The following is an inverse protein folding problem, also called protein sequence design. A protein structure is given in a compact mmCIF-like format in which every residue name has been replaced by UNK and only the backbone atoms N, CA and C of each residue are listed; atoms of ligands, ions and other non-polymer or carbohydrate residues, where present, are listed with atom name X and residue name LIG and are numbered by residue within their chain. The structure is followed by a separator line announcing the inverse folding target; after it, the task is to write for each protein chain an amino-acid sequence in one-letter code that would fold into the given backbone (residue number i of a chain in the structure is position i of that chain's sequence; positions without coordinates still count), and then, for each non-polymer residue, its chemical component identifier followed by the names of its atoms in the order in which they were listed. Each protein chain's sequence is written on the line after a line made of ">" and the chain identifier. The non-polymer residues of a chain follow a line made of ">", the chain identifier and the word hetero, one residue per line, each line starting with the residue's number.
data_IF_251977003434
#
_entry.id   IF_251977003434
#
_cell.length_a   1.000
_cell.length_b   1.000
_cell.length_c   1.000
_cell.angle_alpha   90.00
_cell.angle_beta   90.00
_cell.angle_gamma   90.00
#
_symmetry.space_group_name_H-M   'P 1'
#
loop_
_entity.id
_entity.type
_entity.pdbx_description
1 polymer ?
#
# COMPACT_ATOMS: atom_id res chain seq x y z
N UNK A 1 -24.34 -24.37 66.78
CA UNK A 1 -24.28 -23.57 67.85
C UNK A 1 -24.28 -24.37 68.80
N UNK A 2 -23.74 -24.08 70.16
CA UNK A 2 -22.82 -23.05 70.75
C UNK A 2 -21.56 -23.14 70.98
N UNK A 3 -20.84 -22.27 71.78
CA UNK A 3 -20.63 -20.98 72.20
C UNK A 3 -19.60 -19.87 71.62
N UNK A 4 -19.74 -18.87 71.81
CA UNK A 4 -18.44 -17.82 71.34
C UNK A 4 -18.43 -17.55 73.40
N UNK A 5 -16.84 -17.23 73.54
CA UNK A 5 -16.56 -16.45 74.42
C UNK A 5 -14.85 -16.32 74.26
N UNK A 6 -13.80 -14.86 75.28
CA UNK A 6 -13.89 -14.00 74.24
C UNK A 6 -13.01 -13.45 75.74
N UNK A 7 -11.69 -12.21 75.19
CA UNK A 7 -10.88 -11.56 76.62
C UNK A 7 -10.05 -12.63 77.26
N UNK A 8 -8.36 -11.75 77.30
CA UNK A 8 -7.80 -11.22 77.54
C UNK A 8 -7.29 -10.12 79.40
N UNK A 9 -6.18 -10.72 79.25
CA UNK A 9 -5.24 -9.81 80.29
C UNK A 9 -4.35 -9.80 80.02
N UNK A 10 -3.06 -9.12 80.42
CA UNK A 10 -2.64 -7.41 80.82
C UNK A 10 -1.65 -7.74 81.55
N UNK A 11 -1.08 -6.38 81.61
CA UNK A 11 0.34 -5.83 82.44
C UNK A 11 1.66 -6.45 82.00
N UNK A 12 2.61 -5.59 81.76
CA UNK A 12 3.36 -4.48 82.34
C UNK A 12 4.42 -4.93 82.79
N UNK A 13 5.77 -3.97 82.97
CA UNK A 13 6.16 -3.16 82.46
C UNK A 13 8.04 -3.01 82.97
N UNK A 14 8.23 -1.72 82.26
CA UNK A 14 9.81 -1.52 82.59
C UNK A 14 10.38 -0.60 81.14
N UNK A 15 10.56 0.69 81.83
CA UNK A 15 11.15 1.70 80.54
C UNK A 15 12.49 1.89 80.84
N UNK A 16 13.53 2.26 79.90
CA UNK A 16 14.52 3.51 79.25
C UNK A 16 14.58 3.60 77.85
N UNK A 17 14.90 4.76 77.03
CA UNK A 17 15.08 5.63 76.71
C UNK A 17 16.63 5.41 76.84
N UNK A 18 17.70 6.22 75.66
CA UNK A 18 17.27 7.28 74.41
C UNK A 18 18.23 7.40 73.73
N UNK A 19 18.00 8.17 72.65
CA UNK A 19 18.83 9.21 71.50
C UNK A 19 20.08 8.80 71.49
N UNK A 20 20.51 9.14 70.22
CA UNK A 20 21.60 10.11 69.52
C UNK A 20 23.28 9.97 69.67
N UNK A 21 23.62 10.69 68.69
CA UNK A 21 25.28 10.50 67.91
C UNK A 21 25.51 9.65 66.51
N UNK A 22 25.13 10.31 65.55
CA UNK A 22 26.00 11.48 64.68
C UNK A 22 27.68 11.29 64.42
N UNK A 23 27.91 11.08 63.38
CA UNK A 23 28.94 11.70 62.33
C UNK A 23 30.30 11.63 62.83
N UNK A 24 31.10 11.54 61.86
CA UNK A 24 31.47 11.14 60.41
C UNK A 24 32.68 11.05 60.02
N UNK A 25 32.25 10.47 58.43
CA UNK A 25 33.85 10.61 57.46
C UNK A 25 35.34 9.14 57.71
N UNK A 26 35.64 9.42 56.59
CA UNK A 26 35.37 9.24 54.94
C UNK A 26 36.61 8.40 54.29
N UNK A 27 36.33 8.01 53.59
CA UNK A 27 37.26 7.91 51.84
C UNK A 27 36.48 7.08 50.65
N UNK A 28 35.99 8.05 49.95
CA UNK A 28 35.57 7.69 48.55
C UNK A 28 36.85 7.12 47.80
N UNK A 29 36.84 6.11 46.31
CA UNK A 29 36.63 6.34 45.17
C UNK A 29 37.00 4.90 44.62
N UNK A 30 35.47 4.69 43.83
CA UNK A 30 35.81 4.88 42.21
C UNK A 30 36.59 3.88 41.67
N UNK A 31 36.58 2.63 40.77
CA UNK A 31 35.12 2.38 39.68
C UNK A 31 35.11 1.35 38.72
N UNK A 32 34.91 -0.11 38.72
CA UNK A 32 34.98 -0.35 37.45
C UNK A 32 34.28 -1.34 37.19
N UNK A 33 33.24 -1.87 37.72
CA UNK A 33 32.47 -3.06 37.03
C UNK A 33 31.82 -3.55 35.30
N UNK A 34 32.53 -4.16 34.75
CA UNK A 34 32.59 -4.86 33.92
C UNK A 34 31.16 -5.79 34.06
N UNK A 35 30.02 -4.99 32.83
CA UNK A 35 28.61 -5.15 33.18
C UNK A 35 28.87 -6.42 31.19
N UNK A 36 28.73 -7.38 31.65
CA UNK A 36 28.80 -8.72 30.05
C UNK A 36 26.83 -8.66 30.11
N UNK A 37 26.50 -8.24 29.15
CA UNK A 37 24.78 -8.48 29.10
C UNK A 37 24.96 -9.25 28.49
N UNK A 38 24.11 -10.76 28.86
CA UNK A 38 23.66 -11.69 28.87
C UNK A 38 21.76 -11.25 28.11
N UNK A 39 22.19 -11.76 26.74
CA UNK A 39 20.56 -11.62 26.61
C UNK A 39 19.79 -13.21 26.36
N UNK A 40 18.60 -12.97 27.61
CA UNK A 40 17.97 -14.33 28.25
C UNK A 40 17.27 -14.88 26.82
N UNK A 41 17.39 -16.81 25.95
CA UNK A 41 16.79 -16.51 25.11
C UNK A 41 14.86 -16.61 25.57
N UNK A 42 14.83 -16.45 27.04
CA UNK A 42 13.03 -16.58 27.05
C UNK A 42 12.67 -15.68 26.88
N UNK A 43 12.96 -14.49 26.38
CA UNK A 43 12.03 -13.38 25.64
C UNK A 43 11.68 -13.78 24.08
N UNK A 44 12.29 -14.07 23.49
CA UNK A 44 12.42 -14.35 22.21
C UNK A 44 11.46 -15.45 22.10
N UNK A 45 11.30 -16.73 22.69
CA UNK A 45 9.96 -18.25 22.96
C UNK A 45 8.73 -17.11 23.33
N UNK A 46 9.03 -16.80 24.27
CA UNK A 46 7.68 -15.57 24.75
C UNK A 46 7.32 -14.41 23.45
N UNK A 47 7.94 -14.17 22.75
CA UNK A 47 7.41 -13.47 21.83
C UNK A 47 6.61 -14.21 20.21
N UNK A 48 7.41 -15.52 20.27
CA UNK A 48 7.07 -16.15 19.11
C UNK A 48 5.97 -17.03 19.62
N UNK A 49 5.25 -17.51 21.01
CA UNK A 49 4.52 -18.01 21.14
C UNK A 49 3.47 -17.24 21.27
N UNK A 50 3.36 -16.06 21.54
CA UNK A 50 2.38 -14.72 21.45
C UNK A 50 1.96 -14.26 19.94
N UNK A 51 3.12 -14.55 18.92
CA UNK A 51 2.43 -14.51 17.44
C UNK A 51 1.88 -15.51 16.82
N UNK A 52 2.21 -16.66 17.65
CA UNK A 52 1.82 -17.85 17.00
C UNK A 52 0.07 -18.05 17.14
N UNK A 53 -0.02 -17.60 18.99
CA UNK A 53 -1.18 -17.60 19.58
C UNK A 53 -2.17 -16.30 19.04
N UNK A 54 -1.76 -15.36 18.70
CA UNK A 54 -2.39 -14.52 17.56
C UNK A 54 -2.85 -14.92 16.07
N UNK A 55 -1.70 -15.36 15.77
CA UNK A 55 -2.12 -15.79 14.36
C UNK A 55 -2.93 -16.94 14.44
N UNK A 56 -2.87 -18.21 15.08
CA UNK A 56 -4.09 -19.00 15.36
C UNK A 56 -5.37 -18.58 15.27
N UNK A 57 -5.46 -17.53 16.82
CA UNK A 57 -6.64 -16.76 16.75
C UNK A 57 -7.00 -16.18 15.15
N UNK A 58 -6.51 -15.79 14.68
CA UNK A 58 -7.00 -14.79 14.01
C UNK A 58 -6.78 -15.27 12.10
N UNK A 59 -6.79 -16.57 12.13
CA UNK A 59 -6.46 -17.66 10.66
C UNK A 59 -7.63 -17.54 10.06
N UNK A 60 -8.79 -17.64 11.09
CA UNK A 60 -10.11 -18.00 10.40
C UNK A 60 -10.32 -16.51 9.78
N UNK A 61 -10.19 -15.58 10.16
CA UNK A 61 -10.41 -14.01 9.93
C UNK A 61 -9.43 -14.06 8.62
N UNK A 62 -8.05 -14.58 8.03
CA UNK A 62 -7.69 -14.69 6.83
C UNK A 62 -7.96 -16.00 5.97
N UNK A 63 -8.77 -16.77 6.22
CA UNK A 63 -9.38 -17.72 5.61
C UNK A 63 -10.51 -17.13 5.43
N UNK A 64 -11.47 -16.39 5.92
CA UNK A 64 -12.71 -15.51 5.65
C UNK A 64 -12.35 -14.61 4.61
N UNK A 65 -11.74 -13.42 4.65
CA UNK A 65 -11.03 -13.02 3.82
C UNK A 65 -10.70 -13.29 2.18
N UNK A 66 -9.67 -14.44 2.16
CA UNK A 66 -9.45 -15.18 1.37
C UNK A 66 -10.61 -15.57 0.63
N UNK A 67 -11.62 -16.41 1.34
CA UNK A 67 -13.34 -16.90 0.24
C UNK A 67 -13.75 -15.65 0.57
N UNK A 68 -14.03 -14.55 0.93
CA UNK A 68 -14.44 -13.26 0.54
C UNK A 68 -13.93 -13.01 -0.71
N UNK A 69 -12.46 -13.18 -1.32
CA UNK A 69 -11.67 -12.62 -2.58
C UNK A 69 -12.38 -13.64 -3.32
N UNK A 70 -12.35 -14.76 -3.32
CA UNK A 70 -12.59 -15.72 -4.61
C UNK A 70 -14.53 -15.82 -4.50
N UNK A 71 -15.19 -15.84 -3.64
CA UNK A 71 -16.51 -15.14 -3.28
C UNK A 71 -17.17 -14.22 -3.89
N UNK A 72 -16.60 -13.15 -4.32
CA UNK A 72 -16.52 -12.17 -4.70
C UNK A 72 -16.20 -11.56 -6.23
N UNK A 73 -15.62 -12.82 -6.91
CA UNK A 73 -15.76 -12.97 -8.48
C UNK A 73 -17.30 -12.52 -9.20
N UNK A 74 -17.48 -10.92 -9.15
CA UNK A 74 -18.33 -10.75 -10.01
C UNK A 74 -18.26 -11.96 -12.12
N UNK A 75 -19.15 -12.19 -11.84
CA UNK A 75 -19.09 -13.09 -13.15
C UNK A 75 -18.65 -12.32 -14.10
N UNK A 76 -17.44 -12.26 -14.57
CA UNK A 76 -16.23 -11.63 -15.60
C UNK A 76 -17.08 -11.95 -16.93
N UNK A 77 -17.58 -10.89 -17.68
CA UNK A 77 -18.20 -10.60 -19.02
C UNK A 77 -17.02 -10.72 -19.65
N UNK A 78 -17.03 -11.60 -21.06
CA UNK A 78 -16.07 -12.09 -22.37
C UNK A 78 -16.23 -10.56 -22.57
N UNK A 79 -17.63 -9.63 -22.99
CA UNK A 79 -16.58 -8.29 -23.40
C UNK A 79 -16.41 -7.27 -22.67
N UNK A 80 -16.00 -7.63 -21.02
CA UNK A 80 -14.75 -6.56 -20.01
C UNK A 80 -13.55 -7.81 -20.27
N UNK A 81 -13.66 -9.15 -20.87
CA UNK A 81 -12.15 -9.86 -20.92
C UNK A 81 -11.49 -9.03 -22.23
N UNK A 82 -12.39 -9.17 -23.38
CA UNK A 82 -11.76 -8.43 -24.45
C UNK A 82 -11.68 -7.32 -24.78
N UNK A 83 -12.28 -6.31 -23.77
CA UNK A 83 -11.87 -5.30 -23.85
C UNK A 83 -10.36 -4.58 -23.09
N UNK A 84 -10.35 -5.61 -21.84
CA UNK A 84 -8.74 -5.52 -21.06
C UNK A 84 -8.34 -6.07 -21.86
N UNK A 85 -7.85 -7.06 -22.55
CA UNK A 85 -7.28 -7.46 -23.25
C UNK A 85 -6.58 -6.22 -24.45
N UNK A 86 -7.68 -5.69 -24.95
CA UNK A 86 -7.31 -4.58 -25.87
C UNK A 86 -6.67 -3.54 -24.90
N UNK A 87 -6.97 -2.98 -24.09
CA UNK A 87 -6.74 -2.06 -23.32
C UNK A 87 -5.29 -2.14 -22.89
N UNK A 88 -5.00 -3.55 -22.41
CA UNK A 88 -3.38 -4.24 -21.93
C UNK A 88 -2.62 -3.73 -23.40
N UNK A 89 -3.32 -4.20 -24.61
CA UNK A 89 -2.47 -4.18 -25.72
C UNK A 89 -1.79 -2.93 -25.90
N UNK A 90 -2.89 -1.75 -25.91
CA UNK A 90 -2.26 0.16 -26.34
C UNK A 90 -1.37 -0.08 -24.98
N UNK A 91 -1.50 -0.62 -23.90
CA UNK A 91 -0.24 -0.28 -22.59
C UNK A 91 0.96 -0.77 -23.09
N UNK A 92 1.18 -1.64 -23.69
CA UNK A 92 2.07 -2.32 -23.83
C UNK A 92 2.74 -1.46 -25.35
N UNK A 93 2.02 -0.81 -26.10
CA UNK A 93 2.49 0.41 -27.34
C UNK A 93 2.62 1.79 -26.52
N UNK A 94 2.20 1.85 -25.15
CA UNK A 94 2.58 3.39 -24.75
C UNK A 94 4.05 2.83 -24.11
N UNK A 95 4.02 1.32 -23.24
CA UNK A 95 5.22 1.63 -22.48
C UNK A 95 6.51 1.02 -23.27
N UNK A 96 6.27 0.20 -24.20
CA UNK A 96 7.45 -0.02 -25.67
C UNK A 96 8.51 -1.18 -24.81
N UNK A 97 8.32 -2.13 -24.33
CA UNK A 97 8.99 -3.14 -23.64
C UNK A 97 10.00 -3.40 -24.77
N UNK A 98 11.22 -3.57 -24.28
CA UNK A 98 12.37 -3.97 -24.78
C UNK A 98 12.52 -5.08 -25.82
N UNK A 99 11.34 -6.16 -25.50
CA UNK A 99 11.51 -7.16 -25.86
C UNK A 99 10.21 -7.51 -27.21
N UNK A 100 9.29 -6.07 -27.25
CA UNK A 100 8.35 -6.35 -28.37
C UNK A 100 9.15 -5.66 -29.40
N UNK A 101 9.56 -4.07 -28.98
CA UNK A 101 10.14 -3.63 -29.96
C UNK A 101 11.60 -3.36 -30.44
N UNK A 102 11.94 -3.99 -31.38
CA UNK A 102 13.26 -3.88 -31.73
C UNK A 102 13.55 -2.17 -31.72
N UNK A 103 15.27 -2.36 -32.33
CA UNK A 103 15.85 -1.43 -31.70
C UNK A 103 15.96 -0.31 -33.03
N UNK A 104 15.62 -0.97 -34.15
CA UNK A 104 15.09 -0.53 -35.30
C UNK A 104 13.45 0.49 -35.63
N UNK A 105 12.97 -0.20 -34.85
CA UNK A 105 11.77 0.44 -34.51
C UNK A 105 11.67 2.10 -33.64
N UNK A 106 12.65 1.91 -32.38
CA UNK A 106 12.60 2.72 -31.77
C UNK A 106 13.39 3.89 -32.18
N UNK A 107 14.58 3.95 -33.33
CA UNK A 107 15.36 4.61 -33.65
C UNK A 107 14.56 5.65 -34.55
N UNK A 108 13.56 4.48 -35.92
CA UNK A 108 12.91 5.28 -36.38
C UNK A 108 11.57 6.31 -35.82
N UNK A 109 11.07 5.64 -34.21
CA UNK A 109 10.04 6.54 -33.66
C UNK A 109 10.68 7.78 -33.19
N UNK A 110 12.30 7.27 -32.77
CA UNK A 110 12.84 8.43 -32.48
C UNK A 110 13.26 9.64 -33.38
N UNK A 111 14.38 9.49 -34.51
CA UNK A 111 13.91 10.22 -35.88
C UNK A 111 12.24 10.62 -36.19
N UNK A 112 11.72 10.12 -35.78
CA UNK A 112 10.43 10.60 -36.47
C UNK A 112 9.61 11.72 -35.32
N UNK A 113 9.79 11.91 -34.38
CA UNK A 113 9.89 12.36 -33.11
C UNK A 113 10.90 13.70 -33.13
N UNK A 114 12.29 13.38 -33.57
CA UNK A 114 13.18 14.85 -33.75
C UNK A 114 12.29 15.89 -35.05
N UNK A 115 11.54 15.25 -36.09
CA UNK A 115 10.96 15.52 -37.22
C UNK A 115 9.89 16.29 -37.34
N UNK A 116 9.36 16.11 -36.27
CA UNK A 116 8.03 16.97 -35.83
C UNK A 116 8.76 17.97 -34.88
N UNK A 117 9.18 18.18 -33.88
CA UNK A 117 9.52 18.61 -32.52
C UNK A 117 11.34 19.17 -32.93
N UNK A 118 11.02 20.22 -33.87
CA UNK A 118 12.05 20.83 -34.12
C UNK A 118 12.46 22.44 -33.71
N UNK A 119 12.03 22.49 -32.74
CA UNK A 119 11.64 23.91 -32.51
C UNK A 119 11.96 23.63 -30.22
N UNK A 120 12.15 22.35 -29.82
CA UNK A 120 12.75 22.16 -28.57
C UNK A 120 13.22 21.12 -28.14
N UNK A 121 14.26 21.16 -27.79
CA UNK A 121 15.35 20.24 -27.29
C UNK A 121 15.42 19.79 -26.12
N UNK A 122 14.36 18.92 -26.05
CA UNK A 122 13.90 18.04 -24.57
C UNK A 122 15.19 16.73 -25.08
N UNK A 123 16.79 16.61 -24.86
CA UNK A 123 16.71 15.52 -25.09
C UNK A 123 16.90 14.50 -23.78
N UNK A 124 17.49 12.81 -24.32
CA UNK A 124 16.87 11.97 -23.49
C UNK A 124 16.96 12.33 -22.02
N UNK A 125 15.82 11.64 -21.12
CA UNK A 125 15.50 11.34 -20.09
C UNK A 125 16.87 12.04 -19.10
N UNK A 126 16.22 12.77 -17.44
CA UNK A 126 17.22 13.32 -16.99
C UNK A 126 18.67 12.54 -16.20
N UNK A 127 18.22 11.34 -15.76
CA UNK A 127 19.24 10.28 -15.49
C UNK A 127 19.55 9.05 -16.31
N UNK A 128 21.16 9.16 -16.44
CA UNK A 128 21.37 8.09 -17.91
C UNK A 128 21.49 6.28 -16.77
N UNK A 129 20.78 5.42 -17.92
CA UNK A 129 20.06 4.03 -17.38
C UNK A 129 21.30 3.63 -16.51
N UNK A 130 20.90 3.44 -15.09
CA UNK A 130 21.82 3.01 -14.23
C UNK A 130 22.15 1.61 -14.38
N UNK A 131 23.41 1.19 -14.45
CA UNK A 131 24.11 0.08 -14.97
C UNK A 131 23.93 -1.03 -14.01
N UNK A 132 22.77 -1.82 -13.94
CA UNK A 132 22.10 -3.09 -12.93
C UNK A 132 22.67 -4.36 -13.78
N UNK A 133 23.13 -4.97 -12.89
CA UNK A 133 23.85 -6.25 -13.01
C UNK A 133 22.26 -7.04 -13.30
N UNK A 134 23.07 -8.69 -13.80
CA UNK A 134 22.05 -9.54 -14.13
C UNK A 134 20.97 -10.10 -12.96
N UNK A 135 21.55 -10.17 -11.69
CA UNK A 135 20.92 -10.42 -10.65
C UNK A 135 20.15 -9.15 -10.07
N UNK A 136 20.63 -7.89 -10.12
CA UNK A 136 19.68 -6.91 -9.59
C UNK A 136 18.31 -6.88 -10.20
N UNK A 137 18.61 -7.05 -11.66
CA UNK A 137 17.26 -7.16 -12.33
C UNK A 137 16.57 -8.46 -11.94
N UNK A 138 16.71 -9.10 -12.05
CA UNK A 138 15.63 -10.70 -11.33
C UNK A 138 15.15 -10.05 -10.33
N UNK A 139 15.94 -9.76 -9.16
CA UNK A 139 15.42 -9.99 -7.79
C UNK A 139 13.93 -8.43 -7.81
N UNK A 140 14.31 -7.27 -8.78
CA UNK A 140 13.61 -6.54 -9.50
C UNK A 140 12.42 -6.66 -10.02
N UNK A 141 12.50 -7.90 -10.50
CA UNK A 141 11.26 -8.31 -11.63
C UNK A 141 10.76 -9.44 -10.52
N UNK A 142 11.33 -9.97 -9.29
CA UNK A 142 10.40 -10.50 -8.48
C UNK A 142 9.76 -9.71 -7.68
N UNK A 143 10.48 -8.70 -6.68
CA UNK A 143 9.46 -7.46 -6.58
C UNK A 143 8.23 -6.71 -7.43
N UNK A 144 8.56 -6.56 -8.37
CA UNK A 144 7.39 -6.19 -9.29
C UNK A 144 6.84 -7.09 -9.28
N UNK A 145 6.55 -8.09 -9.48
CA UNK A 145 5.69 -9.37 -9.71
C UNK A 145 4.82 -9.57 -8.22
N UNK A 146 5.62 -9.48 -6.86
CA UNK A 146 4.92 -9.60 -5.82
C UNK A 146 4.00 -7.90 -6.16
N UNK A 147 4.80 -6.97 -5.79
CA UNK A 147 4.42 -5.50 -6.03
C UNK A 147 2.51 -5.46 -6.52
N UNK A 148 2.54 -6.13 -7.96
CA UNK A 148 1.48 -6.41 -8.86
C UNK A 148 0.65 -7.26 -8.10
N UNK A 149 0.84 -8.27 -7.38
CA UNK A 149 -0.02 -9.53 -7.17
C UNK A 149 -0.81 -8.72 -5.93
N UNK A 150 -0.18 -7.85 -4.96
CA UNK A 150 0.04 -7.65 -3.56
C UNK A 150 -0.87 -5.95 -4.03
N UNK A 151 -1.14 -5.34 -5.07
CA UNK A 151 -1.94 -4.47 -5.48
C UNK A 151 -3.28 -4.74 -5.65
N UNK A 152 -3.41 -5.68 -6.63
CA UNK A 152 -4.39 -6.50 -7.26
C UNK A 152 -5.07 -7.37 -5.75
N UNK A 153 -4.36 -7.81 -5.12
CA UNK A 153 -5.21 -8.24 -3.73
C UNK A 153 -5.83 -7.20 -3.19
N UNK A 154 -5.16 -5.94 -2.91
CA UNK A 154 -5.44 -4.67 -2.25
C UNK A 154 -6.80 -3.94 -2.97
N UNK A 155 -6.96 -3.83 -4.68
CA UNK A 155 -8.02 -3.65 -4.86
C UNK A 155 -9.32 -4.06 -4.99
N UNK A 156 -9.35 -5.75 -4.76
CA UNK A 156 -9.97 -6.84 -4.65
C UNK A 156 -10.70 -6.95 -3.54
N UNK A 157 -9.74 -6.49 -1.87
CA UNK A 157 -10.22 -6.19 -1.19
C UNK A 157 -10.87 -4.85 -1.03
N UNK A 158 -10.44 -3.65 -1.17
CA UNK A 158 -11.60 -2.73 -1.07
C UNK A 158 -12.81 -2.60 -1.66
N UNK A 159 -13.21 -3.51 -3.00
CA UNK A 159 -14.38 -3.86 -3.39
C UNK A 159 -15.23 -4.76 -2.35
N UNK A 160 -14.20 -5.76 -2.08
CA UNK A 160 -15.18 -7.02 -1.00
C UNK A 160 -15.56 -6.10 0.31
N UNK A 161 -15.00 -4.69 0.66
CA UNK A 161 -15.50 -4.08 1.39
C UNK A 161 -16.72 -2.89 0.89
N UNK A 162 -16.44 -2.95 0.02
CA UNK A 162 -17.34 -1.96 -0.98
C UNK A 162 -18.53 -0.54 0.23
N UNK A 163 -19.60 -0.47 -0.30
CA UNK A 163 -20.10 0.29 0.60
C UNK A 163 -20.36 0.38 2.47
N UNK A 164 -19.85 -0.67 3.23
CA UNK A 164 -19.55 -1.14 4.02
C UNK A 164 -18.99 -0.06 5.05
N UNK A 165 -18.18 0.47 4.61
CA UNK A 165 -17.28 1.67 5.21
C UNK A 165 -16.67 2.52 4.01
N UNK A 166 -16.57 3.41 4.74
CA UNK A 166 -16.32 5.03 4.15
C UNK A 166 -14.76 4.81 3.79
N UNK A 167 -14.02 5.03 2.27
CA UNK A 167 -13.36 5.39 1.61
C UNK A 167 -12.32 5.61 2.90
N UNK A 168 -12.50 7.05 3.12
CA UNK A 168 -11.65 7.78 4.31
C UNK A 168 -11.12 6.87 5.03
N UNK A 169 -12.07 5.96 5.80
CA UNK A 169 -11.21 4.57 6.95
C UNK A 169 -10.07 3.94 6.07
N UNK A 170 -10.48 2.92 5.59
CA UNK A 170 -9.75 2.73 4.71
C UNK A 170 -8.36 3.30 4.23
N UNK A 171 -8.36 4.28 3.17
CA UNK A 171 -7.37 5.45 2.78
C UNK A 171 -6.56 6.01 3.96
N UNK A 172 -7.26 6.15 5.57
CA UNK A 172 -6.62 6.33 6.62
C UNK A 172 -5.66 5.33 7.01
N UNK A 173 -6.35 3.94 6.93
CA UNK A 173 -4.97 3.08 7.26
C UNK A 173 -4.00 2.74 6.41
N UNK A 174 -4.50 3.14 5.05
CA UNK A 174 -3.55 2.45 3.97
C UNK A 174 -2.50 3.88 4.25
N UNK A 175 -2.45 5.37 4.57
CA UNK A 175 -1.55 5.70 4.89
C UNK A 175 -0.47 5.50 6.13
N UNK A 176 -1.38 5.02 7.36
CA UNK A 176 -0.45 4.96 8.39
C UNK A 176 0.62 3.79 8.02
N UNK A 177 -0.09 2.69 7.05
CA UNK A 177 1.10 1.76 6.61
C UNK A 177 1.79 1.80 5.66
N UNK A 178 1.24 2.98 5.51
CA UNK A 178 2.53 3.61 4.23
C UNK A 178 3.59 4.41 4.99
N UNK A 179 3.31 5.23 6.06
CA UNK A 179 4.39 5.58 6.77
C UNK A 179 5.09 5.26 7.49
N UNK A 180 4.52 3.99 8.39
CA UNK A 180 5.24 2.96 9.13
C UNK A 180 6.04 2.24 7.78
N UNK A 181 5.49 1.83 7.13
CA UNK A 181 6.88 1.10 6.46
C UNK A 181 7.72 1.48 5.67
N UNK A 182 7.41 2.57 5.14
CA UNK A 182 8.12 3.95 4.29
C UNK A 182 9.94 3.80 5.64
N UNK A 183 9.16 4.37 6.85
CA UNK A 183 10.09 4.36 7.98
C UNK A 183 10.57 3.23 8.27
N UNK A 184 10.17 2.09 8.34
CA UNK A 184 11.21 1.10 8.94
C UNK A 184 12.01 0.63 7.01
N UNK A 185 11.63 1.13 6.20
CA UNK A 185 12.23 0.62 5.06
C UNK A 185 13.65 1.85 5.17
N UNK A 186 13.98 2.97 5.62
CA UNK A 186 14.93 3.57 5.53
C UNK A 186 15.57 3.39 6.83
N UNK A 187 14.85 2.65 8.04
CA UNK A 187 15.38 2.20 8.77
C UNK A 187 16.42 1.11 8.42
N UNK A 188 15.89 0.22 7.63
CA UNK A 188 16.70 -0.81 7.43
C UNK A 188 17.87 -0.97 6.64
N UNK A 189 17.74 -0.24 5.40
CA UNK A 189 18.68 0.40 4.25
C UNK A 189 19.43 1.49 4.31
N UNK A 190 20.67 0.69 4.87
CA UNK A 190 22.07 1.75 5.32
C UNK A 190 22.55 2.79 4.33
N UNK A 191 22.14 2.70 2.44
CA UNK A 191 22.19 3.75 1.76
C UNK A 191 21.06 4.86 1.64
N UNK A 192 20.01 4.85 2.13
CA UNK A 192 19.04 5.53 2.21
C UNK A 192 19.22 6.70 3.52
N UNK A 193 19.52 8.00 2.75
CA UNK A 193 19.79 9.04 3.92
C UNK A 193 18.35 9.68 4.08
N UNK A 194 18.04 10.25 5.09
CA UNK A 194 16.50 10.80 5.26
C UNK A 194 17.20 12.03 5.10
N UNK A 195 17.24 12.54 3.71
CA UNK A 195 17.29 14.11 3.31
C UNK A 195 16.26 15.06 3.36
N UNK A 196 16.72 16.17 4.07
CA UNK A 196 15.40 17.03 4.81
C UNK A 196 15.48 18.08 3.27
N UNK A 197 13.89 18.64 2.94
CA UNK A 197 13.97 19.56 1.98
C UNK A 197 14.52 20.67 2.34
N UNK A 198 15.68 21.45 1.66
CA UNK A 198 15.74 22.67 2.03
C UNK A 198 15.25 23.98 1.64
N UNK A 199 14.66 24.16 0.47
CA UNK A 199 14.16 25.03 -0.19
C UNK A 199 12.10 24.76 0.07
N UNK A 200 11.56 26.46 -0.04
CA UNK A 200 10.43 26.55 0.41
C UNK A 200 9.76 25.63 -0.92
N UNK A 201 10.01 26.07 -2.16
CA UNK A 201 10.10 25.16 -3.58
C UNK A 201 9.90 23.84 -3.11
N UNK A 202 10.20 23.31 -2.51
CA UNK A 202 10.38 21.70 -2.48
C UNK A 202 9.40 21.48 -1.48
N UNK A 203 9.02 22.22 -0.26
CA UNK A 203 8.09 22.18 0.55
C UNK A 203 6.72 22.17 -0.49
N UNK A 204 6.57 23.36 -1.21
CA UNK A 204 5.64 23.29 -2.08
C UNK A 204 5.09 22.58 -2.95
N UNK A 205 6.45 21.33 -3.53
CA UNK A 205 5.77 20.60 -4.66
C UNK A 205 5.72 19.44 -3.68
N UNK A 206 6.11 19.04 -2.64
CA UNK A 206 5.93 18.27 -1.60
C UNK A 206 4.76 17.67 -0.88
N UNK A 207 4.35 18.99 -0.44
CA UNK A 207 2.92 19.17 0.03
C UNK A 207 1.75 19.03 -1.74
N UNK A 208 1.98 19.08 -2.19
CA UNK A 208 1.26 19.41 -4.02
C UNK A 208 1.46 17.91 -4.14
N UNK A 209 2.37 17.02 -3.94
CA UNK A 209 2.31 15.63 -4.29
C UNK A 209 1.61 15.11 -3.08
N UNK A 210 1.69 15.49 -1.79
CA UNK A 210 0.67 14.76 -0.86
C UNK A 210 -0.51 14.91 -0.67
N UNK A 211 -1.00 16.36 -1.17
CA UNK A 211 -2.52 16.47 -1.43
C UNK A 211 -2.97 15.85 -2.67
N UNK A 212 -2.54 15.65 -3.54
CA UNK A 212 -2.73 15.16 -5.17
C UNK A 212 -3.25 13.82 -4.97
N UNK A 213 -1.40 13.22 -4.53
CA UNK A 213 -1.85 11.61 -3.66
C UNK A 213 -2.88 11.00 -2.86
N UNK A 214 -3.30 11.47 -1.81
CA UNK A 214 -4.36 12.01 -0.77
C UNK A 214 -5.89 12.12 -1.63
N UNK A 215 -5.85 12.78 -2.52
CA UNK A 215 -7.18 12.87 -3.69
C UNK A 215 -7.17 11.67 -4.08
N UNK A 216 -6.17 11.39 -5.37
CA UNK A 216 -5.95 10.20 -6.03
C UNK A 216 -6.65 8.92 -4.98
N UNK A 217 -5.81 8.79 -3.91
CA UNK A 217 -5.80 7.36 -3.24
C UNK A 217 -7.61 7.82 -2.98
N UNK A 218 -7.76 8.61 -2.37
CA UNK A 218 -9.67 8.23 -1.53
C UNK A 218 -10.66 8.40 -3.12
N UNK A 219 -9.98 8.79 -4.29
CA UNK A 219 -10.64 8.85 -6.06
C UNK A 219 -11.27 7.39 -6.31
N UNK A 220 -9.93 6.76 -6.55
CA UNK A 220 -9.74 5.44 -6.82
C UNK A 220 -10.06 4.51 -5.42
N UNK A 221 -10.47 4.89 -4.70
CA UNK A 221 -10.69 3.94 -3.59
C UNK A 221 -12.59 3.86 -3.25
N UNK A 222 -12.95 5.14 -3.73
CA UNK A 222 -14.75 5.31 -4.09
C UNK A 222 -15.08 5.05 -5.11
N UNK A 223 -14.35 4.78 -6.01
CA UNK A 223 -14.20 4.22 -7.78
C UNK A 223 -14.14 2.71 -7.67
N UNK A 224 -13.36 2.03 -6.69
CA UNK A 224 -13.36 0.72 -6.77
C UNK A 224 -14.46 0.31 -6.37
N UNK A 225 -15.17 1.00 -4.96
CA UNK A 225 -16.16 0.40 -4.33
C UNK A 225 -17.24 0.56 -5.11
N UNK A 226 -17.59 1.49 -5.85
CA UNK A 226 -18.94 2.19 -6.31
C UNK A 226 -19.24 1.48 -7.98
N UNK A 227 -18.09 0.72 -8.74
CA UNK A 227 -18.29 0.37 -9.80
C UNK A 227 -17.87 -0.99 -10.15
N UNK A 228 -18.36 -1.81 -11.32
CA UNK A 228 -17.86 -3.16 -11.37
C UNK A 228 -16.66 -3.58 -11.90
N UNK A 229 -16.54 -4.90 -11.53
CA UNK A 229 -14.98 -5.56 -11.99
C UNK A 229 -14.14 -5.34 -12.93
N UNK A 230 -15.00 -5.39 -13.74
CA UNK A 230 -14.11 -5.33 -15.00
C UNK A 230 -14.33 -4.26 -15.68
N UNK A 231 -15.43 -2.84 -15.10
CA UNK A 231 -15.53 -1.77 -16.20
C UNK A 231 -14.32 -1.20 -15.18
N UNK A 232 -14.29 -1.03 -14.14
CA UNK A 232 -12.97 -0.76 -12.64
C UNK A 232 -11.74 -0.80 -13.41
N UNK A 233 -11.75 -2.14 -13.47
CA UNK A 233 -9.71 -2.50 -13.90
C UNK A 233 -9.59 -2.27 -15.25
N UNK A 234 -10.78 -1.77 -16.30
CA UNK A 234 -10.43 -0.99 -17.78
C UNK A 234 -10.53 0.40 -17.86
N UNK A 235 -11.33 1.24 -16.80
CA UNK A 235 -10.70 2.19 -16.35
C UNK A 235 -9.18 2.94 -16.10
N UNK A 236 -8.76 1.73 -15.30
CA UNK A 236 -7.67 2.25 -14.54
C UNK A 236 -6.37 2.39 -15.86
N UNK A 237 -6.04 1.38 -16.57
CA UNK A 237 -5.27 1.83 -18.07
C UNK A 237 -6.00 3.21 -18.28
N UNK A 238 -6.81 3.69 -17.73
CA UNK A 238 -6.87 5.17 -18.62
C UNK A 238 -5.98 6.41 -18.53
N UNK A 239 -5.28 5.81 -16.74
CA UNK A 239 -4.57 6.91 -16.56
C UNK A 239 -3.37 6.74 -17.11
N UNK A 240 -2.87 5.92 -17.90
CA UNK A 240 -2.03 5.77 -18.33
C UNK A 240 -2.03 6.94 -19.83
N UNK A 241 -2.95 6.98 -20.20
CA UNK A 241 -3.24 8.21 -20.97
C UNK A 241 -3.36 9.72 -20.54
N UNK A 242 -3.81 9.83 -19.49
CA UNK A 242 -3.72 10.89 -18.69
C UNK A 242 -2.30 11.13 -18.38
N UNK A 243 -1.56 10.92 -18.01
CA UNK A 243 -0.20 10.42 -17.56
C UNK A 243 0.52 11.24 -19.55
N UNK A 244 0.46 10.66 -20.38
CA UNK A 244 1.21 11.10 -21.51
C UNK A 244 0.35 12.19 -22.02
N UNK A 245 -0.89 12.68 -21.43
CA UNK A 245 -1.17 14.09 -22.00
C UNK A 245 -0.65 15.45 -21.01
N UNK A 246 -0.35 14.66 -19.42
CA UNK A 246 0.47 15.81 -18.57
C UNK A 246 1.75 15.69 -19.14
N UNK A 247 2.03 14.77 -19.10
CA UNK A 247 3.69 14.51 -19.73
C UNK A 247 3.83 15.83 -21.24
N UNK A 248 2.88 15.85 -22.20
CA UNK A 248 3.06 16.53 -22.93
C UNK A 248 3.43 18.37 -22.76
N UNK A 249 2.03 18.31 -21.80
CA UNK A 249 1.00 19.33 -21.33
C UNK A 249 2.81 20.48 -20.30
N UNK A 250 3.34 19.53 -19.85
CA UNK A 250 4.36 20.25 -18.55
C UNK A 250 5.45 20.20 -19.09
N UNK A 251 6.19 18.97 -19.90
CA UNK A 251 7.56 18.84 -20.27
C UNK A 251 6.99 19.24 -22.08
N UNK A 252 6.30 19.92 -22.81
CA UNK A 252 6.04 19.73 -23.84
C UNK A 252 6.97 18.32 -24.84
N UNK A 253 7.40 17.49 -24.31
CA UNK A 253 7.66 15.98 -25.42
C UNK A 253 6.67 15.72 -26.09
N UNK A 254 6.77 15.81 -27.34
CA UNK A 254 5.79 14.38 -28.31
C UNK A 254 5.70 13.32 -27.91
N UNK A 255 4.90 12.76 -27.43
CA UNK A 255 4.66 11.06 -27.34
C UNK A 255 4.66 10.16 -28.67
N UNK A 256 5.72 9.80 -29.37
CA UNK A 256 5.60 9.40 -30.75
C UNK A 256 4.88 8.34 -31.08
N UNK A 257 4.51 8.34 -32.50
CA UNK A 257 2.95 7.68 -32.98
C UNK A 257 2.66 6.09 -32.25
N UNK A 258 3.41 5.91 -32.10
CA UNK A 258 2.83 4.13 -31.43
C UNK A 258 2.22 4.43 -29.78
N UNK A 259 2.47 5.32 -29.71
CA UNK A 259 2.44 6.38 -27.91
C UNK A 259 0.98 6.68 -28.66
N UNK A 260 0.31 6.91 -29.34
CA UNK A 260 -1.18 7.99 -29.78
C UNK A 260 -1.96 6.40 -30.03
N UNK A 261 -1.17 5.44 -30.84
CA UNK A 261 -1.94 4.57 -31.06
C UNK A 261 -2.43 3.52 -29.84
N UNK A 262 -1.39 3.37 -29.06
CA UNK A 262 -1.64 2.66 -27.45
C UNK A 262 -2.72 3.66 -27.23
N UNK A 263 -2.71 4.86 -26.95
CA UNK A 263 -3.86 5.46 -26.19
C UNK A 263 -5.36 5.19 -26.97
N UNK A 264 -5.37 5.94 -28.27
CA UNK A 264 -6.95 5.31 -28.83
C UNK A 264 -7.02 3.87 -28.53
N UNK A 265 -6.70 3.06 -28.47
CA UNK A 265 -6.97 1.59 -28.38
C UNK A 265 -7.35 1.71 -26.71
N UNK A 266 -6.85 2.12 -25.70
CA UNK A 266 -6.72 2.36 -24.05
C UNK A 266 -8.17 3.23 -24.42
N UNK A 267 -8.13 4.33 -24.81
CA UNK A 267 -9.68 5.03 -24.80
C UNK A 267 -10.82 3.97 -25.53
N UNK A 268 -10.55 3.57 -26.79
CA UNK A 268 -11.59 3.28 -27.40
C UNK A 268 -12.14 1.95 -26.45
N UNK A 269 -11.13 0.94 -25.81
CA UNK A 269 -11.75 -0.23 -24.93
C UNK A 269 -12.46 0.45 -23.40
N UNK A 270 -11.98 1.57 -23.05
CA UNK A 270 -13.03 2.21 -22.22
C UNK A 270 -14.10 2.91 -22.07
N UNK A 271 -14.63 3.56 -23.25
CA UNK A 271 -15.57 4.25 -23.81
C UNK A 271 -16.77 2.89 -24.19
N UNK A 272 -15.84 1.59 -24.95
CA UNK A 272 -16.59 0.30 -25.23
C UNK A 272 -17.54 0.07 -23.75
N UNK A 273 -16.46 -0.26 -22.82
CA UNK A 273 -17.32 -1.17 -21.42
C UNK A 273 -17.87 0.22 -20.46
N UNK A 274 -17.48 1.58 -20.47
CA UNK A 274 -18.39 2.63 -19.92
C UNK A 274 -19.78 2.38 -21.14
N UNK A 275 -20.28 2.55 -22.51
CA UNK A 275 -21.09 2.22 -22.95
C UNK A 275 -22.34 1.09 -22.95
N UNK A 276 -22.01 -0.06 -22.64
CA UNK A 276 -22.10 -1.31 -22.03
C UNK A 276 -23.32 -0.90 -20.60
N UNK A 277 -24.48 -0.51 -21.32
CA UNK A 277 -25.99 -0.72 -20.29
C UNK A 277 -25.69 -1.94 -19.61
N UNK A 278 -25.81 -1.28 -17.89
CA UNK A 278 -26.38 -2.39 -17.26
C UNK A 278 -27.99 -2.77 -17.88
N UNK A 279 -27.95 -4.48 -17.74
CA UNK A 279 -29.11 -5.23 -17.90
C UNK A 279 -29.48 -4.46 -16.78
N UNK A 280 -30.75 -4.33 -16.34
CA UNK A 280 -32.15 -3.74 -15.16
C UNK A 280 -31.78 -5.33 -13.98
N UNK A 281 -31.25 -5.23 -12.98
CA UNK A 281 -31.76 -6.29 -12.15
C UNK A 281 -33.10 -6.35 -11.98
N UNK A 282 -33.00 -7.29 -12.44
CA UNK A 282 -35.05 -7.66 -11.88
C UNK A 282 -35.08 -7.60 -10.03
N UNK A 283 -36.29 -7.21 -9.78
CA UNK A 283 -36.44 -6.95 -8.42
C UNK A 283 -36.68 -8.49 -7.96
N UNK A 284 -35.85 -8.94 -7.09
CA UNK A 284 -35.86 -10.00 -6.55
C UNK A 284 -37.38 -10.46 -5.82
N UNK A 285 -38.56 -11.00 -6.15
CA UNK A 285 -39.67 -11.28 -5.34
C UNK A 285 -39.44 -11.46 -3.71
N UNK A 286 -39.66 -10.88 -3.16
CA UNK A 286 -39.13 -10.94 -1.35
C UNK A 286 -40.92 -11.78 -1.08
N UNK A 287 -41.07 -12.19 -1.39
CA UNK A 287 -42.40 -13.20 -1.56
C UNK A 287 -42.01 -14.75 -0.74
N UNK A 288 -41.39 -15.05 -0.58
CA UNK A 288 -41.52 -16.68 -0.10
C UNK A 288 -41.37 -16.69 1.58
N UNK A 289 -40.83 -15.42 2.59
CA UNK A 289 -40.22 -15.84 3.52
C UNK A 289 -41.19 -15.84 4.13
N UNK A 290 -42.45 -14.74 4.40
CA UNK A 290 -43.75 -14.44 4.66
C UNK A 290 -44.35 -15.32 4.59
N UNK A 291 -45.16 -15.97 3.54
CA UNK A 291 -45.77 -17.02 3.35
C UNK A 291 -45.14 -18.84 4.25
N UNK A 292 -44.56 -18.47 4.81
CA UNK A 292 -44.00 -19.75 5.24
C UNK A 292 -44.08 -19.79 7.06
N UNK A 293 -44.91 -18.54 7.56
CA UNK A 293 -44.81 -18.49 8.76
C UNK A 293 -46.45 -17.87 9.12
N UNK A 294 -47.02 -18.16 8.37
CA UNK A 294 -48.67 -18.04 8.40
C UNK A 294 -49.15 -19.31 8.12
#
# INVERSE_FOLDING_TARGET
>A
MPQSQNKTQANQHGDSEASSLLAPAALNREDSSETSSETSPDSESTILEKLQNFYSRNIGLFYVLVAQLFASIEPFTVKEATAGFIAFAGVLFVARPAFLFPESWRTLSELESRSVDSDFTADGGILPPAKATPQERTIAILCAIFGSFAAATAYATIRVIGKRAHSLVSVNYFAVLATVSSFLIIMIHPDLQFEIPKTIAEWCLLLSIGISGFLLQLLLTEGLQREKAGRATNLIYVQMVFALIIERIVWGTTPPLTSFIGSALIIGSAVWVSLQKKAPAEPRPLLDEERRQQ
#
